data_IF_885597343649
#
_entry.id   IF_885597343649
#
_cell.length_a   1.000
_cell.length_b   1.000
_cell.length_c   1.000
_cell.angle_alpha   90.00
_cell.angle_beta   90.00
_cell.angle_gamma   90.00
#
_symmetry.space_group_name_H-M   'P 1'
#
loop_
_entity.id
_entity.type
_entity.pdbx_description
1 polymer ?
#
# COMPACT_ATOMS: atom_id res chain seq x y z
N UNK A 1 -3.23 -18.97 -4.80
CA UNK A 1 -3.30 -17.84 -5.31
C UNK A 1 -2.89 -17.83 -6.89
N UNK A 2 -3.31 -17.33 -7.86
CA UNK A 2 -2.59 -17.42 -9.22
C UNK A 2 -1.17 -16.89 -9.34
N UNK A 3 -0.08 -16.75 -8.67
CA UNK A 3 1.33 -16.11 -8.42
C UNK A 3 1.99 -16.35 -10.00
N UNK A 4 1.06 -16.20 -11.34
CA UNK A 4 1.98 -16.31 -12.74
C UNK A 4 1.21 -15.15 -13.47
N UNK A 5 0.50 -14.36 -13.11
CA UNK A 5 -0.07 -13.49 -14.06
C UNK A 5 0.50 -12.48 -12.97
N UNK A 6 1.60 -12.18 -13.70
CA UNK A 6 2.16 -10.35 -13.54
C UNK A 6 0.96 -9.42 -14.14
N UNK A 7 0.47 -8.70 -13.10
CA UNK A 7 -0.03 -7.73 -13.16
C UNK A 7 0.73 -6.44 -13.03
N UNK A 8 1.10 -5.96 -14.43
CA UNK A 8 2.02 -4.70 -14.42
C UNK A 8 1.64 -3.27 -13.78
N UNK A 9 0.17 -3.30 -13.23
CA UNK A 9 -0.11 -2.46 -12.32
C UNK A 9 0.07 -2.73 -10.44
N UNK A 10 0.16 -3.91 -10.77
CA UNK A 10 1.02 -4.28 -8.83
C UNK A 10 2.24 -4.27 -8.75
N UNK A 11 3.23 -4.43 -10.11
CA UNK A 11 4.64 -4.58 -9.93
C UNK A 11 4.84 -2.85 -9.80
N UNK A 12 4.17 -1.64 -10.75
CA UNK A 12 4.43 -0.44 -10.52
C UNK A 12 4.45 -0.17 -9.06
N UNK A 13 2.93 -0.63 -8.69
CA UNK A 13 2.90 -0.06 -7.18
C UNK A 13 4.05 -0.95 -5.84
N UNK A 14 4.34 -2.41 -6.12
CA UNK A 14 5.41 -2.39 -5.71
C UNK A 14 6.47 -1.62 -5.49
N UNK A 15 6.77 -1.14 -6.71
CA UNK A 15 8.12 -0.53 -7.14
C UNK A 15 8.44 1.13 -6.73
N UNK A 16 7.00 1.28 -6.43
CA UNK A 16 6.87 2.61 -5.66
C UNK A 16 6.98 2.93 -4.50
N UNK A 17 6.48 1.43 -3.67
CA UNK A 17 6.58 1.37 -2.51
C UNK A 17 7.74 0.98 -2.26
N UNK A 18 8.79 0.18 -2.59
CA UNK A 18 10.03 -0.23 -2.28
C UNK A 18 11.20 1.32 -2.47
N UNK A 19 10.63 2.20 -3.23
CA UNK A 19 11.04 3.18 -3.74
C UNK A 19 11.14 4.59 -2.59
N UNK A 20 10.01 4.54 -1.81
CA UNK A 20 9.32 5.31 -1.02
C UNK A 20 10.32 4.68 0.20
N UNK A 21 10.29 3.34 0.12
CA UNK A 21 11.28 2.90 1.65
C UNK A 21 12.67 3.06 1.35
N UNK A 22 13.19 2.86 0.23
CA UNK A 22 14.82 3.32 -0.26
C UNK A 22 15.06 4.67 0.17
N UNK A 23 14.22 5.64 0.10
CA UNK A 23 14.57 6.87 -0.20
C UNK A 23 13.94 7.21 1.41
N UNK A 24 13.08 6.92 2.30
CA UNK A 24 12.85 7.52 3.45
C UNK A 24 13.95 7.86 4.37
N UNK A 25 15.15 7.42 4.36
CA UNK A 25 16.11 7.69 5.58
C UNK A 25 16.84 9.09 4.65
N UNK A 26 16.86 9.02 3.75
CA UNK A 26 17.56 10.05 2.89
C UNK A 26 16.90 11.52 3.06
N UNK A 27 15.22 11.28 2.78
CA UNK A 27 14.25 12.17 3.31
C UNK A 27 14.38 12.89 4.70
N UNK A 28 14.22 11.78 5.56
CA UNK A 28 14.38 11.94 7.06
C UNK A 28 15.53 13.06 7.47
N UNK A 29 16.84 12.51 6.71
CA UNK A 29 18.00 13.13 7.02
C UNK A 29 17.64 14.88 6.70
N UNK A 30 16.89 14.99 5.50
CA UNK A 30 16.99 16.08 4.60
C UNK A 30 15.61 17.00 5.52
N UNK A 31 15.29 16.83 6.63
CA UNK A 31 14.02 17.57 7.69
C UNK A 31 12.51 17.39 6.55
N UNK A 32 12.46 16.35 5.93
CA UNK A 32 11.21 16.77 5.23
C UNK A 32 10.57 15.10 6.13
N UNK A 33 10.48 14.90 7.63
CA UNK A 33 10.21 13.76 7.97
C UNK A 33 8.75 14.12 8.06
N UNK A 34 7.82 13.35 6.80
CA UNK A 34 6.91 13.13 7.48
C UNK A 34 6.44 11.38 7.38
N UNK A 35 5.70 10.85 8.37
CA UNK A 35 5.76 9.52 8.61
C UNK A 35 5.28 8.63 7.98
N UNK A 36 5.73 7.79 7.05
CA UNK A 36 5.40 7.00 6.48
C UNK A 36 4.73 5.76 6.70
N UNK A 37 3.54 5.48 6.48
CA UNK A 37 2.24 4.21 6.58
C UNK A 37 2.70 3.25 5.37
N UNK A 38 2.76 1.83 5.39
CA UNK A 38 2.52 1.04 4.38
C UNK A 38 1.57 -0.03 4.99
N UNK A 39 0.93 -0.17 4.41
CA UNK A 39 -0.01 -1.26 4.61
C UNK A 39 0.29 -3.05 3.52
N UNK A 40 0.32 -3.85 4.00
CA UNK A 40 0.52 -5.04 3.44
C UNK A 40 -0.32 -6.40 3.64
N UNK A 41 0.06 -7.57 3.49
CA UNK A 41 -0.99 -8.72 3.57
C UNK A 41 0.44 -9.58 3.39
N UNK A 42 -0.40 -10.74 4.02
CA UNK A 42 0.62 -11.84 4.37
C UNK A 42 1.50 -12.75 2.56
N UNK A 43 0.06 -12.38 1.74
CA UNK A 43 0.70 -12.82 -0.24
C UNK A 43 1.96 -11.71 -0.22
N UNK A 44 1.38 -10.51 -0.20
CA UNK A 44 2.67 -9.32 -0.88
C UNK A 44 3.84 -9.49 0.28
N UNK A 45 3.91 -9.65 1.61
CA UNK A 45 4.94 -10.12 2.14
C UNK A 45 5.96 -11.50 1.80
N UNK A 46 5.30 -12.65 1.32
CA UNK A 46 5.43 -14.09 1.09
C UNK A 46 6.55 -13.79 0.30
N UNK A 47 6.62 -12.73 -1.13
CA UNK A 47 7.28 -13.08 -2.27
C UNK A 47 8.66 -11.62 -1.38
N UNK A 48 9.94 -12.25 -2.51
CA UNK A 48 10.83 -11.78 -2.13
C UNK A 48 11.14 -10.67 -2.92
N UNK A 49 11.73 -9.51 -2.74
CA UNK A 49 11.71 -8.61 -3.66
C UNK A 49 13.71 -8.04 -4.00
N UNK A 50 13.86 -7.39 -4.88
CA UNK A 50 14.88 -6.93 -5.40
C UNK A 50 16.00 -6.22 -3.83
N UNK A 51 16.87 -6.41 -3.72
CA UNK A 51 17.49 -5.68 -2.48
C UNK A 51 17.59 -3.88 -2.85
N UNK A 52 17.72 -3.61 -1.34
CA UNK A 52 17.57 -1.97 -1.60
C UNK A 52 18.65 -1.55 -2.03
N UNK A 53 20.19 -1.69 -2.20
CA UNK A 53 21.02 -1.44 -2.62
C UNK A 53 20.79 -1.51 -3.92
N UNK A 54 20.72 -1.93 -4.39
CA UNK A 54 20.31 -3.02 -6.03
C UNK A 54 19.29 -1.60 -6.53
N UNK A 55 18.51 -1.98 -5.79
CA UNK A 55 17.48 -0.75 -6.08
C UNK A 55 17.66 0.81 -6.62
N UNK A 56 18.93 1.30 -5.44
CA UNK A 56 19.26 2.52 -5.43
C UNK A 56 20.30 2.69 -6.92
N UNK A 57 21.43 2.00 -6.89
CA UNK A 57 22.32 2.11 -8.49
C UNK A 57 21.61 1.45 -9.12
N UNK A 58 20.41 1.23 -9.43
CA UNK A 58 20.04 1.17 -11.02
C UNK A 58 18.70 1.88 -11.17
N UNK A 59 18.55 3.06 -10.05
CA UNK A 59 17.78 4.65 -9.90
C UNK A 59 18.71 5.15 -10.64
N UNK A 60 18.03 6.04 -11.79
CA UNK A 60 19.14 6.80 -13.12
C UNK A 60 18.44 8.20 -12.02
N UNK A 61 19.48 9.34 -11.86
CA UNK A 61 19.16 10.46 -11.11
C UNK A 61 19.25 11.59 -12.22
N UNK A 62 17.90 12.82 -13.00
CA UNK A 62 18.23 13.51 -13.84
C UNK A 62 18.08 15.14 -13.45
N UNK A 63 18.71 15.98 -13.47
CA UNK A 63 18.41 17.11 -12.94
C UNK A 63 18.05 18.02 -14.00
N UNK A 64 17.73 19.20 -14.01
CA UNK A 64 17.80 20.64 -15.08
C UNK A 64 19.87 21.20 -15.04
N UNK A 65 20.22 21.41 -16.01
CA UNK A 65 21.75 21.56 -16.07
C UNK A 65 22.59 20.32 -16.01
N UNK A 66 22.36 19.24 -15.72
CA UNK A 66 23.19 17.81 -15.81
C UNK A 66 23.38 17.76 -18.01
N UNK A 67 24.34 17.29 -17.84
CA UNK A 67 24.85 16.69 -19.48
C UNK A 67 24.89 15.40 -19.30
N UNK A 68 23.84 14.85 -20.65
CA UNK A 68 24.11 13.17 -21.27
C UNK A 68 24.16 13.68 -22.70
N UNK A 69 24.73 12.34 -23.61
CA UNK A 69 24.70 12.22 -24.66
C UNK A 69 23.01 11.44 -24.43
N UNK A 70 22.46 12.00 -25.33
CA UNK A 70 20.71 11.48 -25.59
C UNK A 70 20.93 10.20 -26.00
N UNK A 71 21.86 9.52 -26.96
CA UNK A 71 22.14 8.10 -27.20
C UNK A 71 22.35 7.13 -26.60
N UNK A 72 23.24 7.73 -25.47
CA UNK A 72 23.86 6.70 -24.31
C UNK A 72 22.84 6.91 -23.60
N UNK A 73 22.31 7.68 -23.06
CA UNK A 73 21.11 8.00 -21.81
C UNK A 73 20.21 6.84 -22.61
N UNK A 74 19.83 6.62 -23.81
CA UNK A 74 18.48 5.97 -24.12
C UNK A 74 19.12 4.50 -24.27
N UNK A 75 20.50 4.07 -24.47
CA UNK A 75 20.91 2.47 -24.54
C UNK A 75 21.10 2.11 -22.93
N UNK A 76 21.28 3.49 -21.94
CA UNK A 76 21.29 3.30 -20.60
C UNK A 76 19.67 2.75 -20.37
N UNK A 77 18.81 3.28 -20.77
CA UNK A 77 17.48 3.11 -20.41
C UNK A 77 17.23 1.64 -20.68
N UNK A 78 17.42 0.83 -22.01
CA UNK A 78 17.16 -0.07 -22.74
C UNK A 78 17.50 -0.99 -21.74
N UNK A 79 19.43 -0.89 -21.04
CA UNK A 79 19.81 -1.94 -20.36
C UNK A 79 18.99 -1.99 -19.27
N UNK A 80 18.11 -0.86 -18.03
CA UNK A 80 17.55 -0.95 -17.09
C UNK A 80 16.05 -1.19 -17.29
N UNK A 81 15.76 -2.02 -18.98
CA UNK A 81 14.79 -2.87 -19.23
C UNK A 81 13.87 -1.79 -19.70
N UNK A 82 13.84 -0.61 -19.86
CA UNK A 82 12.99 0.42 -20.60
C UNK A 82 12.18 -0.03 -21.60
N UNK A 83 11.22 -0.07 -22.60
CA UNK A 83 11.16 -0.38 -24.03
C UNK A 83 11.10 1.16 -24.67
N UNK A 84 11.87 1.29 -26.13
CA UNK A 84 11.81 2.07 -26.99
C UNK A 84 10.30 2.28 -27.81
N UNK A 85 9.35 3.42 -27.70
CA UNK A 85 8.53 3.68 -28.84
C UNK A 85 8.20 4.71 -29.37
N UNK A 86 6.85 5.35 -29.82
CA UNK A 86 7.15 6.35 -30.62
C UNK A 86 6.63 7.38 -29.79
N UNK A 87 5.92 7.20 -28.58
CA UNK A 87 4.94 7.26 -27.84
C UNK A 87 5.43 6.85 -26.81
N UNK A 88 5.02 7.68 -25.56
CA UNK A 88 4.73 6.75 -24.60
C UNK A 88 3.61 6.83 -23.27
N UNK A 89 3.30 5.95 -22.61
CA UNK A 89 1.49 4.97 -22.51
C UNK A 89 1.77 4.81 -21.13
N UNK A 90 2.78 3.48 -21.04
CA UNK A 90 2.91 2.77 -19.79
C UNK A 90 4.22 3.10 -18.67
N UNK A 91 4.25 2.81 -18.24
CA UNK A 91 5.32 2.49 -17.17
C UNK A 91 6.46 1.78 -17.83
N UNK A 92 8.20 1.87 -18.40
CA UNK A 92 8.78 1.32 -18.64
C UNK A 92 9.25 1.67 -20.26
N UNK A 93 8.53 2.78 -20.59
CA UNK A 93 7.95 3.33 -21.67
C UNK A 93 9.08 4.27 -21.53
N UNK A 94 9.69 4.51 -23.27
CA UNK A 94 10.39 5.64 -23.03
C UNK A 94 10.38 6.26 -25.28
N UNK A 95 10.70 7.42 -25.37
CA UNK A 95 10.32 7.78 -26.25
C UNK A 95 11.55 9.14 -26.41
N UNK A 96 12.21 9.11 -27.64
CA UNK A 96 13.12 10.41 -28.32
C UNK A 96 12.59 10.92 -29.38
N UNK A 97 12.19 12.12 -29.64
CA UNK A 97 11.38 12.55 -30.67
C UNK A 97 12.55 14.52 -30.67
N UNK A 98 13.67 14.24 -31.51
CA UNK A 98 14.71 14.94 -31.79
C UNK A 98 15.08 15.42 -30.33
N UNK A 99 15.02 16.50 -29.78
CA UNK A 99 15.55 17.07 -28.54
C UNK A 99 14.73 16.79 -27.12
N UNK A 100 13.68 15.92 -27.38
CA UNK A 100 13.07 15.74 -25.91
C UNK A 100 13.36 14.11 -25.91
N UNK A 101 13.11 13.89 -24.56
CA UNK A 101 12.91 12.64 -24.00
C UNK A 101 11.89 12.25 -23.08
N UNK A 102 10.78 11.55 -23.87
CA UNK A 102 9.54 11.26 -22.37
C UNK A 102 10.48 9.73 -21.89
N UNK A 103 10.33 10.09 -21.07
CA UNK A 103 10.47 8.31 -20.12
C UNK A 103 9.36 8.60 -19.13
N UNK A 104 8.37 7.24 -18.69
CA UNK A 104 7.34 6.51 -17.87
C UNK A 104 8.32 5.62 -16.74
N UNK A 105 8.78 6.40 -15.92
CA UNK A 105 9.40 5.22 -14.71
C UNK A 105 8.27 4.91 -13.83
N UNK A 106 8.78 3.43 -13.32
CA UNK A 106 8.27 2.78 -12.74
C UNK A 106 7.18 2.98 -11.65
N UNK A 107 7.80 3.85 -10.86
CA UNK A 107 7.46 4.40 -9.47
C UNK A 107 7.09 5.91 -9.81
N UNK A 108 6.61 6.75 -11.00
CA UNK A 108 5.76 7.64 -11.41
C UNK A 108 4.46 7.57 -11.44
N UNK A 109 3.21 8.49 -10.72
CA UNK A 109 2.38 8.77 -11.57
C UNK A 109 1.94 9.18 -12.89
N UNK A 110 3.38 10.05 -13.34
CA UNK A 110 2.54 10.51 -14.75
C UNK A 110 4.38 10.38 -14.92
N UNK A 111 4.06 10.31 -16.40
CA UNK A 111 5.84 10.30 -17.53
C UNK A 111 6.28 11.64 -16.90
N UNK A 112 7.58 11.76 -17.58
CA UNK A 112 8.40 12.84 -17.43
C UNK A 112 8.54 13.32 -19.04
N UNK A 113 8.47 14.30 -19.04
CA UNK A 113 9.41 14.92 -20.36
C UNK A 113 10.62 15.80 -20.31
N UNK A 114 11.68 15.51 -20.65
CA UNK A 114 13.05 16.10 -20.52
C UNK A 114 12.93 17.09 -21.76
N UNK A 115 13.35 17.73 -22.00
CA UNK A 115 14.00 18.84 -23.08
C UNK A 115 15.22 19.00 -23.11
N UNK A 116 16.10 18.86 -24.00
CA UNK A 116 17.43 19.23 -24.22
C UNK A 116 18.04 19.96 -25.10
N UNK A 117 19.11 20.80 -24.58
CA UNK A 117 19.66 21.95 -25.46
C UNK A 117 21.15 21.50 -25.68
N UNK A 118 21.39 21.17 -26.93
CA UNK A 118 22.68 19.93 -27.02
C UNK A 118 22.01 18.47 -26.15
N UNK A 119 23.29 18.39 -25.61
CA UNK A 119 23.48 17.45 -24.44
C UNK A 119 23.08 17.72 -22.50
N UNK A 120 22.94 19.34 -22.22
CA UNK A 120 22.42 19.63 -21.83
C UNK A 120 20.78 19.60 -21.69
N UNK A 121 20.28 19.11 -20.39
CA UNK A 121 18.90 19.43 -19.99
C UNK A 121 18.26 20.65 -19.45
N UNK A 122 17.43 21.77 -20.44
CA UNK A 122 17.31 22.39 -20.56
C UNK A 122 15.76 22.60 -19.27
N UNK A 123 15.03 21.47 -19.36
CA UNK A 123 13.77 21.77 -18.74
C UNK A 123 13.02 20.53 -18.55
N UNK A 124 12.44 19.77 -17.69
CA UNK A 124 11.92 18.76 -16.90
C UNK A 124 10.59 18.87 -16.33
N UNK A 125 9.69 18.17 -17.06
CA UNK A 125 8.17 18.50 -17.02
C UNK A 125 7.40 16.90 -16.71
N UNK A 126 6.33 16.73 -15.70
CA UNK A 126 5.23 15.80 -16.18
C UNK A 126 4.76 16.09 -17.07
N UNK A 127 3.72 14.98 -17.90
CA UNK A 127 3.04 15.54 -18.68
C UNK A 127 1.41 13.99 -18.49
N UNK A 128 0.23 14.51 -19.26
CA UNK A 128 -0.74 13.82 -19.38
C UNK A 128 -0.26 12.70 -20.23
N UNK A 129 -0.72 11.56 -19.96
CA UNK A 129 -0.46 10.43 -21.32
C UNK A 129 -1.61 10.45 -22.16
N UNK A 130 -2.74 10.77 -22.00
CA UNK A 130 -4.08 10.92 -23.18
C UNK A 130 -3.46 11.54 -23.98
N UNK A 131 -3.58 12.79 -23.46
CA UNK A 131 -3.38 14.33 -24.02
C UNK A 131 -2.08 14.94 -24.50
N UNK A 132 -0.84 14.25 -24.04
CA UNK A 132 0.55 14.46 -24.39
C UNK A 132 0.74 15.84 -23.86
N UNK A 133 -0.14 16.68 -22.86
CA UNK A 133 0.00 18.00 -22.37
C UNK A 133 0.90 17.82 -21.27
N UNK A 134 1.99 18.60 -21.27
CA UNK A 134 2.42 19.02 -20.66
C UNK A 134 2.03 19.52 -19.17
N UNK A 135 2.36 19.14 -17.63
CA UNK A 135 1.53 19.46 -16.24
C UNK A 135 2.65 20.41 -15.75
N UNK A 136 3.30 19.68 -14.39
CA UNK A 136 3.78 20.49 -13.77
C UNK A 136 5.64 20.43 -13.94
N UNK A 137 6.55 21.62 -13.79
CA UNK A 137 7.93 21.63 -14.16
C UNK A 137 8.45 20.55 -13.06
N UNK A 138 9.79 20.48 -12.76
CA UNK A 138 10.44 19.42 -11.87
C UNK A 138 12.01 20.30 -11.92
N UNK A 139 12.41 20.19 -11.15
CA UNK A 139 14.10 20.49 -11.36
C UNK A 139 14.88 19.15 -11.16
N UNK A 140 14.04 18.12 -10.73
CA UNK A 140 14.86 16.89 -10.77
C UNK A 140 13.90 15.82 -10.78
N UNK A 141 14.07 14.33 -11.41
CA UNK A 141 13.75 13.32 -11.16
C UNK A 141 14.13 12.27 -11.37
N UNK A 142 13.82 11.04 -10.80
CA UNK A 142 14.38 10.01 -10.52
C UNK A 142 13.71 8.60 -11.50
N UNK A 143 14.51 8.35 -12.64
CA UNK A 143 14.07 7.04 -13.15
C UNK A 143 14.22 5.80 -12.87
N UNK A 144 13.12 5.29 -11.97
CA UNK A 144 13.47 3.69 -11.47
C UNK A 144 13.00 3.12 -12.36
N UNK A 145 13.53 1.91 -12.48
CA UNK A 145 13.51 0.76 -13.50
C UNK A 145 12.43 -0.16 -12.81
N UNK A 146 11.71 -1.02 -13.66
CA UNK A 146 11.25 -2.19 -13.47
C UNK A 146 11.70 -3.36 -11.78
N UNK A 147 11.41 -3.05 -10.90
CA UNK A 147 12.07 -3.69 -9.68
C UNK A 147 11.92 -5.43 -9.54
N UNK A 148 11.67 -5.68 -10.78
CA UNK A 148 12.33 -7.32 -10.69
C UNK A 148 13.07 -8.03 -11.96
N UNK A 149 12.56 -7.12 -12.56
CA UNK A 149 14.06 -7.08 -13.49
C UNK A 149 15.68 -7.02 -13.45
N UNK A 150 16.17 -8.24 -13.73
CA UNK A 150 17.61 -8.22 -13.01
C UNK A 150 18.13 -8.78 -12.06
N UNK A 151 17.19 -9.00 -11.23
CA UNK A 151 17.54 -8.67 -9.47
C UNK A 151 18.05 -10.34 -9.30
N UNK A 152 19.75 -10.85 -9.21
CA UNK A 152 20.28 -11.40 -8.55
C UNK A 152 20.19 -11.31 -7.10
N UNK A 153 19.99 -12.30 -5.94
CA UNK A 153 19.77 -12.21 -4.45
C UNK A 153 19.11 -11.55 -3.96
N UNK A 154 17.55 -11.64 -4.37
CA UNK A 154 16.39 -11.31 -3.65
C UNK A 154 16.10 -11.56 -2.16
N UNK A 155 15.95 -10.22 -2.05
CA UNK A 155 15.52 -10.53 -0.60
C UNK A 155 14.00 -10.18 0.56
N UNK A 156 13.70 -10.57 1.39
CA UNK A 156 12.39 -10.41 2.26
C UNK A 156 12.20 -8.63 2.25
N UNK A 157 10.86 -8.41 1.82
CA UNK A 157 10.65 -6.89 2.23
C UNK A 157 10.64 -6.20 3.08
N UNK A 158 10.83 -7.17 4.65
CA UNK A 158 11.41 -6.74 5.74
C UNK A 158 12.98 -5.94 6.17
N UNK A 159 13.73 -6.14 4.82
CA UNK A 159 14.95 -5.82 4.79
C UNK A 159 15.17 -4.33 4.35
N UNK A 160 14.06 -3.55 3.91
CA UNK A 160 13.95 -2.29 3.43
C UNK A 160 13.14 -1.70 4.67
N UNK A 161 13.31 -2.55 5.78
CA UNK A 161 12.21 -1.68 6.68
C UNK A 161 13.45 -0.78 8.06
N UNK A 162 13.29 0.55 8.12
CA UNK A 162 14.24 1.12 9.06
C UNK A 162 13.63 0.33 10.44
N UNK A 163 15.28 0.58 11.58
CA UNK A 163 14.98 -0.09 12.53
C UNK A 163 13.85 0.75 13.70
N UNK A 164 13.59 1.64 13.55
CA UNK A 164 12.38 2.28 14.27
C UNK A 164 11.19 2.14 13.48
N UNK A 165 10.49 1.37 12.91
CA UNK A 165 10.00 0.90 12.34
C UNK A 165 8.88 0.13 12.90
N UNK A 166 7.23 0.88 13.46
CA UNK A 166 6.31 0.18 14.22
C UNK A 166 5.78 -0.92 13.73
N UNK A 167 5.50 -2.07 13.85
CA UNK A 167 4.67 -3.17 13.09
C UNK A 167 3.13 -3.11 13.46
N UNK A 168 2.43 -2.59 13.29
CA UNK A 168 0.67 -3.36 13.55
C UNK A 168 0.55 -4.50 13.28
N UNK A 169 0.02 -5.26 13.96
CA UNK A 169 -0.33 -6.42 13.12
C UNK A 169 -1.43 -7.15 13.80
N UNK A 170 -2.44 -7.76 12.67
CA UNK A 170 -3.76 -8.34 13.51
C UNK A 170 -3.10 -10.05 13.33
N UNK A 171 -3.18 -11.29 14.46
CA UNK A 171 -2.52 -12.09 14.45
C UNK A 171 -1.82 -12.74 13.65
N UNK A 172 -0.46 -12.20 14.34
CA UNK A 172 0.76 -11.99 13.16
C UNK A 172 0.69 -14.22 13.29
N UNK A 173 0.34 -14.85 13.87
CA UNK A 173 1.13 -16.24 13.96
C UNK A 173 0.05 -16.57 12.52
N UNK A 174 -1.22 -15.76 11.85
CA UNK A 174 -1.79 -16.37 11.27
C UNK A 174 -1.40 -15.74 10.06
N UNK A 175 -0.44 -14.90 9.79
CA UNK A 175 0.33 -14.59 9.11
C UNK A 175 1.24 -15.26 8.64
N UNK A 176 1.68 -15.66 9.36
CA UNK A 176 3.14 -16.71 9.57
C UNK A 176 2.56 -17.80 9.01
N UNK A 177 1.33 -18.48 9.29
CA UNK A 177 0.96 -19.61 8.54
C UNK A 177 0.26 -19.83 7.14
N UNK A 178 0.15 -18.29 6.47
CA UNK A 178 -0.61 -17.83 5.21
C UNK A 178 0.86 -18.38 4.75
N UNK A 179 1.88 -17.33 5.06
CA UNK A 179 2.96 -17.16 4.23
C UNK A 179 3.64 -19.14 3.86
N UNK A 180 4.24 -19.84 5.19
CA UNK A 180 4.41 -21.38 4.91
C UNK A 180 3.26 -21.97 3.95
N UNK A 181 2.46 -21.43 3.71
CA UNK A 181 0.64 -21.73 3.03
C UNK A 181 1.44 -22.01 1.83
N UNK A 182 1.55 -20.60 1.56
CA UNK A 182 2.11 -20.22 0.06
C UNK A 182 3.33 -20.45 -0.20
N UNK A 183 4.34 -20.40 0.61
CA UNK A 183 5.52 -21.20 0.52
C UNK A 183 5.62 -22.75 0.07
N UNK A 184 4.85 -23.48 0.48
CA UNK A 184 3.89 -24.65 0.48
C UNK A 184 3.97 -25.21 -0.79
N UNK A 185 2.37 -24.31 -1.40
CA UNK A 185 2.16 -24.48 -2.70
C UNK A 185 2.87 -24.53 -3.61
N UNK A 186 3.76 -22.95 -3.71
CA UNK A 186 4.71 -22.42 -4.56
C UNK A 186 4.09 -21.86 -5.86
N UNK A 187 4.49 -21.78 -6.70
CA UNK A 187 3.92 -21.12 -7.97
C UNK A 187 3.07 -22.62 -8.67
N UNK A 188 1.66 -22.15 -8.75
CA UNK A 188 1.02 -22.91 -9.93
C UNK A 188 1.48 -23.48 -10.51
N UNK A 189 1.28 -25.02 -10.92
CA UNK A 189 1.88 -25.14 -11.94
C UNK A 189 1.40 -25.17 -13.40
N UNK A 190 -0.33 -24.21 -13.35
CA UNK A 190 -0.31 -23.42 -13.84
C UNK A 190 0.03 -22.16 -14.89
N UNK A 191 0.98 -21.82 -14.25
CA UNK A 191 1.72 -20.64 -14.41
C UNK A 191 3.05 -21.15 -14.79
N UNK A 192 3.11 -22.40 -14.77
CA UNK A 192 4.88 -22.73 -15.81
C UNK A 192 4.05 -22.91 -17.08
N UNK A 193 2.41 -23.49 -17.11
CA UNK A 193 2.24 -24.18 -18.69
C UNK A 193 1.71 -23.18 -18.98
N UNK A 194 1.55 -22.19 -18.83
CA UNK A 194 1.53 -20.24 -19.82
C UNK A 194 2.47 -20.18 -20.94
N UNK A 195 3.49 -20.69 -21.18
CA UNK A 195 4.67 -20.61 -21.71
C UNK A 195 5.06 -22.20 -22.16
N UNK A 196 4.63 -22.66 -22.71
CA UNK A 196 4.44 -24.21 -23.45
C UNK A 196 6.64 -23.33 -23.32
N UNK A 197 7.33 -24.22 -23.06
CA UNK A 197 8.89 -24.09 -23.71
C UNK A 197 9.42 -25.12 -25.11
N UNK A 198 9.83 -24.39 -25.51
CA UNK A 198 9.99 -25.02 -27.31
C UNK A 198 11.28 -25.71 -26.89
N UNK A 199 11.79 -25.50 -25.93
CA UNK A 199 13.17 -26.04 -25.78
C UNK A 199 13.75 -26.84 -24.18
N UNK A 200 14.56 -27.38 -24.28
CA UNK A 200 15.13 -27.97 -22.95
C UNK A 200 15.51 -27.11 -21.85
N UNK A 201 16.31 -26.51 -22.28
CA UNK A 201 17.10 -25.15 -22.26
C UNK A 201 16.38 -24.06 -21.77
N UNK A 202 15.18 -23.31 -22.35
CA UNK A 202 13.99 -22.71 -22.10
C UNK A 202 13.24 -23.16 -20.79
N UNK A 203 12.84 -24.38 -20.96
CA UNK A 203 12.92 -25.23 -19.84
C UNK A 203 13.05 -24.83 -18.47
N UNK A 204 14.53 -25.20 -18.46
CA UNK A 204 15.53 -25.15 -17.69
C UNK A 204 15.16 -23.95 -16.76
N UNK A 205 15.76 -22.65 -18.23
CA UNK A 205 15.78 -21.27 -17.40
C UNK A 205 14.23 -21.20 -16.67
N UNK A 206 13.09 -21.68 -17.10
CA UNK A 206 11.63 -21.76 -16.52
C UNK A 206 12.00 -22.52 -15.21
N UNK A 207 12.22 -22.72 -14.90
CA UNK A 207 12.57 -23.68 -13.63
C UNK A 207 12.98 -23.09 -12.73
N UNK A 208 14.45 -22.47 -12.95
CA UNK A 208 15.26 -21.46 -11.95
C UNK A 208 14.47 -20.45 -11.75
N UNK A 209 13.89 -19.43 -12.90
CA UNK A 209 12.87 -18.60 -12.50
C UNK A 209 12.04 -18.29 -11.64
N UNK A 210 11.23 -19.50 -11.49
CA UNK A 210 9.89 -20.07 -11.17
C UNK A 210 10.18 -21.05 -9.69
N UNK A 211 11.93 -21.00 -9.13
CA UNK A 211 12.14 -21.43 -8.10
C UNK A 211 11.74 -20.64 -6.58
N UNK A 212 10.82 -21.66 -6.12
CA UNK A 212 9.99 -20.60 -5.03
C UNK A 212 11.03 -20.42 -4.21
N UNK A 213 12.42 -21.32 -3.75
CA UNK A 213 12.95 -20.37 -2.82
C UNK A 213 14.52 -19.26 -3.10
N UNK A 214 14.02 -19.28 -4.32
CA UNK A 214 14.51 -17.93 -5.07
C UNK A 214 13.65 -16.52 -4.52
N UNK A 215 12.20 -16.83 -4.74
CA UNK A 215 11.58 -15.34 -4.97
C UNK A 215 10.56 -15.90 -3.48
N UNK A 216 10.54 -16.51 -2.83
CA UNK A 216 9.41 -16.81 -1.85
C UNK A 216 10.53 -16.96 -0.31
N UNK A 217 9.69 -16.29 1.02
CA UNK A 217 9.87 -16.50 1.72
C UNK A 217 9.34 -17.40 2.96
N UNK A 218 9.78 -18.15 3.60
CA UNK A 218 8.80 -18.64 4.97
C UNK A 218 8.32 -17.87 6.10
N UNK A 219 7.64 -18.77 6.97
CA UNK A 219 7.17 -17.45 7.59
C UNK A 219 8.41 -17.31 9.19
N UNK A 220 9.27 -18.04 9.48
CA UNK A 220 9.92 -18.20 9.98
C UNK A 220 11.05 -16.96 9.55
N UNK A 221 11.07 -16.85 7.99
CA UNK A 221 12.01 -15.70 7.88
C UNK A 221 11.34 -14.36 7.98
N UNK A 222 10.13 -13.92 7.78
CA UNK A 222 9.36 -13.22 8.29
C UNK A 222 9.26 -12.77 9.70
N UNK A 223 9.18 -13.72 10.68
CA UNK A 223 9.65 -13.52 12.10
C UNK A 223 11.16 -12.52 12.37
N UNK A 224 12.17 -13.14 11.71
CA UNK A 224 13.41 -13.11 11.76
C UNK A 224 13.33 -11.66 11.41
N UNK A 225 12.66 -11.63 10.26
CA UNK A 225 13.24 -9.82 9.94
C UNK A 225 12.24 -8.86 10.82
N UNK A 226 11.34 -9.23 11.44
CA UNK A 226 10.71 -8.46 12.00
C UNK A 226 10.86 -8.72 13.29
N UNK A 227 11.26 -9.11 13.93
CA UNK A 227 12.39 -9.78 15.61
C UNK A 227 12.70 -8.32 16.10
N UNK A 228 13.32 -7.64 15.73
CA UNK A 228 13.97 -6.50 15.90
C UNK A 228 13.12 -5.20 16.18
N UNK A 229 12.04 -5.31 15.07
CA UNK A 229 10.92 -4.20 15.57
C UNK A 229 10.18 -4.27 16.66
N UNK A 230 9.73 -2.89 17.04
CA UNK A 230 8.84 -2.76 17.99
C UNK A 230 6.92 -3.00 17.44
N UNK A 231 6.72 -3.98 17.82
CA UNK A 231 5.33 -4.57 17.40
C UNK A 231 4.13 -4.47 18.28
N UNK A 232 3.00 -3.94 17.30
CA UNK A 232 1.62 -4.13 18.50
C UNK A 232 0.85 -5.47 17.94
N UNK A 233 0.44 -6.09 18.71
CA UNK A 233 -0.37 -7.41 18.00
C UNK A 233 -1.78 -6.80 18.29
N UNK A 234 -2.40 -6.67 17.39
CA UNK A 234 -3.91 -6.33 17.36
C UNK A 234 -4.74 -7.61 17.73
N UNK A 235 -5.13 -8.20 18.88
CA UNK A 235 -5.97 -9.78 18.82
C UNK A 235 -6.11 -10.57 19.77
N UNK A 236 -5.99 -11.86 20.02
CA UNK A 236 -6.42 -12.45 21.58
C UNK A 236 -5.37 -13.67 22.14
N UNK A 237 -4.22 -13.81 20.61
CA UNK A 237 -2.98 -14.36 21.11
C UNK A 237 -1.83 -14.00 20.26
N UNK A 238 -0.98 -13.30 21.45
CA UNK A 238 0.06 -12.50 21.28
C UNK A 238 1.64 -13.74 20.82
N UNK A 239 2.22 -13.48 19.69
CA UNK A 239 3.45 -14.09 19.25
C UNK A 239 4.30 -13.47 20.36
N UNK A 240 4.73 -14.62 21.06
CA UNK A 240 5.57 -14.41 22.11
C UNK A 240 5.11 -13.61 23.11
N UNK A 241 6.15 -13.34 24.21
CA UNK A 241 5.94 -12.52 25.63
C UNK A 241 5.57 -11.16 25.27
N UNK A 242 4.62 -9.99 25.38
CA UNK A 242 4.65 -8.72 25.00
C UNK A 242 4.72 -8.25 26.48
N UNK A 243 5.47 -7.22 26.34
CA UNK A 243 5.97 -6.09 27.32
C UNK A 243 4.51 -5.17 28.29
N UNK A 244 3.53 -5.01 27.60
CA UNK A 244 2.41 -4.80 28.24
C UNK A 244 0.99 -5.26 27.25
N UNK A 245 -0.09 -5.35 28.32
CA UNK A 245 -1.35 -6.15 27.36
C UNK A 245 -2.43 -4.93 27.93
N UNK A 246 -2.70 -4.78 26.72
CA UNK A 246 -4.41 -3.43 26.99
C UNK A 246 -5.16 -4.55 26.45
N UNK A 247 -6.21 -4.55 27.14
CA UNK A 247 -7.44 -4.98 27.24
C UNK A 247 -8.70 -4.46 26.82
N UNK A 248 -9.51 -4.41 26.03
CA UNK A 248 -10.33 -3.71 25.72
C UNK A 248 -11.92 -4.75 26.01
N UNK A 249 -12.86 -4.20 26.79
CA UNK A 249 -13.91 -4.88 27.49
C UNK A 249 -15.58 -4.35 26.43
N UNK A 250 -15.12 -4.09 25.07
CA UNK A 250 -15.06 -3.90 24.32
C UNK A 250 -16.57 -4.71 23.58
N UNK A 251 -18.00 -3.90 22.95
CA UNK A 251 -19.01 -4.94 22.56
C UNK A 251 -19.31 -4.44 21.25
N UNK A 252 -19.51 -5.25 20.19
CA UNK A 252 -19.98 -4.45 18.65
C UNK A 252 -20.98 -3.82 19.08
N UNK A 253 -21.59 -3.30 18.01
CA UNK A 253 -22.37 -2.01 17.61
C UNK A 253 -23.69 -3.08 16.79
N UNK A 254 -25.03 -3.28 17.73
CA UNK A 254 -26.25 -3.99 17.36
C UNK A 254 -26.49 -3.77 15.82
N UNK A 255 -26.95 -4.49 15.12
CA UNK A 255 -27.50 -3.93 13.95
C UNK A 255 -28.73 -3.76 14.09
N UNK A 256 -29.47 -2.61 13.83
CA UNK A 256 -30.68 -1.90 13.97
C UNK A 256 -31.93 -2.10 12.81
N UNK A 257 -31.58 -1.66 11.74
CA UNK A 257 -31.87 -2.50 10.45
C UNK A 257 -32.90 -1.39 9.97
N UNK A 258 -33.03 0.17 9.71
CA UNK A 258 -33.63 1.46 10.21
C UNK A 258 -34.58 1.23 11.31
N UNK A 259 -35.09 0.39 12.42
CA UNK A 259 -35.57 0.30 13.39
C UNK A 259 -35.26 1.18 14.25
N UNK A 260 -35.61 2.63 14.58
CA UNK A 260 -35.50 3.67 14.91
C UNK A 260 -35.94 3.36 16.68
N UNK A 261 -37.19 2.79 16.90
CA UNK A 261 -37.72 2.62 18.13
C UNK A 261 -36.84 1.42 18.82
N UNK A 262 -36.11 0.51 18.18
CA UNK A 262 -35.21 -0.58 18.47
C UNK A 262 -34.01 0.29 18.82
N UNK A 263 -33.30 1.10 18.17
CA UNK A 263 -32.56 2.05 18.22
C UNK A 263 -32.56 3.08 19.91
N UNK A 264 -33.70 3.56 19.68
CA UNK A 264 -34.20 4.28 20.82
C UNK A 264 -34.05 3.54 22.16
N UNK A 265 -34.46 2.39 22.45
CA UNK A 265 -35.08 1.54 23.71
C UNK A 265 -33.16 1.12 23.33
N UNK A 266 -32.86 0.94 22.99
CA UNK A 266 -31.18 -0.01 23.02
C UNK A 266 -30.31 1.22 23.85
N UNK A 267 -30.49 2.46 23.48
CA UNK A 267 -29.96 3.84 23.78
C UNK A 267 -30.42 4.16 24.86
N UNK A 268 -31.73 3.66 25.02
CA UNK A 268 -32.09 4.15 26.49
C UNK A 268 -31.83 3.56 27.58
N UNK A 269 -31.46 2.12 27.39
CA UNK A 269 -30.95 0.90 28.98
C UNK A 269 -29.53 1.27 28.62
N UNK A 270 -28.74 1.63 27.66
CA UNK A 270 -27.37 2.46 27.97
C UNK A 270 -27.05 3.57 28.70
N UNK A 271 -28.06 4.14 28.64
CA UNK A 271 -28.18 5.74 29.05
C UNK A 271 -28.32 5.27 30.61
N UNK A 272 -29.39 4.53 30.96
CA UNK A 272 -29.67 3.95 32.01
C UNK A 272 -28.90 3.44 32.83
N UNK A 273 -28.06 2.10 32.18
CA UNK A 273 -26.72 1.94 33.11
C UNK A 273 -25.69 2.64 32.79
N UNK A 274 -25.99 4.52 32.78
CA UNK A 274 -24.60 5.24 33.07
C UNK A 274 -23.76 5.92 31.78
N UNK A 275 -24.44 5.20 30.54
CA UNK A 275 -23.44 5.26 29.53
C UNK A 275 -23.27 6.41 28.80
N UNK A 276 -22.14 7.23 28.19
CA UNK A 276 -22.21 8.23 27.18
C UNK A 276 -22.01 7.87 26.18
N UNK A 277 -23.01 8.51 25.66
CA UNK A 277 -23.84 8.04 24.07
C UNK A 277 -23.30 9.39 23.15
N UNK A 278 -22.62 8.70 21.62
CA UNK A 278 -21.95 9.36 21.18
C UNK A 278 -22.57 8.77 19.68
N UNK A 279 -23.38 9.59 18.65
CA UNK A 279 -24.02 9.58 17.44
C UNK A 279 -23.10 9.93 16.55
N UNK A 280 -22.29 9.01 15.48
CA UNK A 280 -21.47 9.34 14.77
C UNK A 280 -21.95 9.14 13.46
N UNK A 281 -21.56 10.36 12.32
CA UNK A 281 -22.46 10.30 11.04
C UNK A 281 -21.49 11.36 10.19
N UNK A 282 -21.73 11.23 8.99
CA UNK A 282 -20.76 12.04 8.11
C UNK A 282 -21.36 13.15 7.96
N UNK A 283 -22.16 13.64 8.38
CA UNK A 283 -22.52 15.37 8.39
C UNK A 283 -23.31 15.35 9.72
N UNK A 284 -23.25 16.72 9.83
CA UNK A 284 -24.17 17.55 10.87
C UNK A 284 -25.08 17.15 10.39
N UNK A 285 -26.39 17.35 9.25
CA UNK A 285 -27.54 17.33 8.97
C UNK A 285 -28.21 15.66 9.02
N UNK A 286 -26.94 15.02 8.95
CA UNK A 286 -27.57 13.53 9.42
C UNK A 286 -28.09 13.57 10.71
N UNK A 287 -27.42 13.94 11.57
CA UNK A 287 -27.06 14.29 13.11
C UNK A 287 -28.66 14.96 13.47
N UNK A 288 -28.44 16.03 13.09
CA UNK A 288 -30.06 16.82 12.77
C UNK A 288 -31.17 16.03 12.80
N UNK A 289 -30.97 15.31 11.75
CA UNK A 289 -32.48 14.23 11.40
C UNK A 289 -32.55 13.27 12.44
N UNK A 290 -31.58 12.78 12.81
CA UNK A 290 -31.90 11.57 13.82
C UNK A 290 -32.38 12.27 15.13
N UNK A 291 -31.87 13.52 15.56
CA UNK A 291 -32.37 13.87 16.88
C UNK A 291 -33.80 14.76 16.24
N UNK A 292 -34.41 15.11 15.15
CA UNK A 292 -35.41 15.29 15.18
C UNK A 292 -36.34 14.12 15.19
N UNK A 293 -35.68 13.04 14.82
CA UNK A 293 -36.68 11.78 14.91
C UNK A 293 -37.01 11.40 16.15
N UNK A 294 -35.80 11.22 16.82
CA UNK A 294 -35.73 10.52 18.51
C UNK A 294 -36.78 11.95 19.69
N UNK A 295 -36.88 13.33 19.36
CA UNK A 295 -37.56 13.98 19.47
C UNK A 295 -39.35 14.09 19.17
N UNK A 296 -39.91 13.40 18.10
CA UNK A 296 -40.55 13.09 17.53
C UNK A 296 -41.27 11.53 18.59
N UNK A 297 -40.11 11.09 18.91
CA UNK A 297 -40.49 9.52 19.84
C UNK A 297 -40.63 10.02 21.29
N UNK A 298 -40.61 11.00 21.69
CA UNK A 298 -40.63 12.07 22.92
C UNK A 298 -39.13 11.55 23.66
N UNK A 299 -37.76 11.33 23.48
CA UNK A 299 -36.25 11.32 23.73
C UNK A 299 -36.34 12.89 24.34
N UNK A 300 -35.62 12.76 25.19
CA UNK A 300 -34.66 13.99 25.67
C UNK A 300 -34.03 14.98 25.02
N UNK A 301 -33.77 15.93 25.09
CA UNK A 301 -32.39 16.84 23.94
C UNK A 301 -31.56 16.82 23.68
N UNK A 302 -31.09 16.04 25.09
CA UNK A 302 -29.34 15.40 25.68
C UNK A 302 -29.71 13.87 25.55
N UNK A 303 -30.22 13.47 24.54
CA UNK A 303 -30.25 11.91 24.27
C UNK A 303 -29.50 11.23 23.98
N UNK A 304 -28.07 11.94 23.13
CA UNK A 304 -26.79 11.58 22.61
C UNK A 304 -26.00 13.00 22.61
N UNK A 305 -24.90 12.48 22.11
CA UNK A 305 -23.95 13.92 21.66
C UNK A 305 -23.24 13.42 20.25
N UNK A 306 -24.10 14.33 19.23
CA UNK A 306 -23.67 14.33 17.86
C UNK A 306 -22.47 14.57 17.71
N UNK A 307 -21.27 13.75 16.47
CA UNK A 307 -19.72 13.57 16.31
C UNK A 307 -20.25 13.68 15.06
N UNK A 308 -19.77 14.75 14.14
CA UNK A 308 -19.63 14.54 12.42
C UNK A 308 -18.25 13.89 12.18
N UNK A 309 -18.26 12.64 12.47
CA UNK A 309 -17.46 11.90 12.06
C UNK A 309 -17.31 10.67 11.98
N UNK A 310 -17.26 9.33 11.17
CA UNK A 310 -17.73 8.34 11.14
C UNK A 310 -16.42 7.35 11.05
N UNK A 311 -16.88 6.27 11.60
CA UNK A 311 -16.21 5.10 12.09
C UNK A 311 -16.56 3.94 11.28
N UNK A 312 -15.64 2.94 10.32
CA UNK A 312 -16.15 1.93 9.88
C UNK A 312 -17.41 0.92 10.99
N UNK A 313 -17.38 0.54 11.91
CA UNK A 313 -18.20 0.26 12.81
C UNK A 313 -18.13 0.69 14.05
N UNK A 314 -19.30 0.68 14.62
CA UNK A 314 -19.72 1.48 16.33
C UNK A 314 -19.24 0.23 17.03
N UNK A 315 -19.25 0.61 18.22
CA UNK A 315 -19.00 -0.03 19.50
C UNK A 315 -19.59 0.56 20.89
N UNK A 316 -19.41 -0.21 21.53
CA UNK A 316 -19.49 0.06 23.28
C UNK A 316 -18.61 -0.19 24.06
N UNK A 317 -18.28 0.92 24.48
CA UNK A 317 -17.02 0.62 26.11
C UNK A 317 -17.54 0.42 27.39
N UNK A 318 -17.47 -1.28 27.88
CA UNK A 318 -18.13 -1.15 28.28
C UNK A 318 -16.91 -0.63 30.52
N UNK A 319 -15.53 -0.58 30.20
CA UNK A 319 -14.85 0.35 31.30
C UNK A 319 -15.45 1.09 31.45
N UNK A 320 -15.07 1.95 30.70
CA UNK A 320 -15.34 3.36 30.51
C UNK A 320 -16.50 3.95 29.97
N UNK A 321 -17.43 3.28 30.40
CA UNK A 321 -19.24 3.70 29.83
C UNK A 321 -19.57 4.36 28.73
N UNK A 322 -19.01 4.14 27.71
CA UNK A 322 -18.73 5.01 26.57
C UNK A 322 -19.28 4.30 25.47
N UNK A 323 -20.55 4.52 24.54
CA UNK A 323 -21.03 4.21 23.40
C UNK A 323 -20.64 4.67 22.35
N UNK A 324 -20.06 4.59 20.87
CA UNK A 324 -19.89 5.15 19.91
C UNK A 324 -20.84 4.02 18.65
N UNK A 325 -22.18 4.72 18.37
CA UNK A 325 -22.58 4.34 16.98
C UNK A 325 -22.56 5.45 16.17
N UNK A 326 -22.28 4.10 14.95
CA UNK A 326 -22.31 4.63 13.82
C UNK A 326 -23.59 4.73 12.67
N UNK A 327 -24.12 6.12 12.08
CA UNK A 327 -25.86 6.11 11.91
C UNK A 327 -25.46 4.80 10.38
N UNK A 328 -24.30 4.53 9.45
CA UNK A 328 -23.96 3.83 8.76
C UNK A 328 -24.51 2.50 8.95
N UNK A 329 -24.34 2.12 9.93
CA UNK A 329 -24.60 0.44 10.83
C UNK A 329 -26.09 0.56 10.75
N UNK A 330 -26.84 1.54 10.84
CA UNK A 330 -28.29 1.80 11.55
C UNK A 330 -28.78 1.96 10.46
N UNK A 331 -28.66 2.48 9.43
CA UNK A 331 -29.26 1.79 7.37
C UNK A 331 -28.15 1.42 6.93
N UNK A 332 -29.05 0.23 6.33
CA UNK A 332 -28.29 -0.47 5.86
C UNK A 332 -28.03 -0.02 4.34
N UNK A 333 -26.16 0.14 4.40
CA UNK A 333 -25.79 0.48 3.33
C UNK A 333 -25.84 -0.77 2.18
N UNK A 334 -26.73 -0.99 1.85
CA UNK A 334 -27.35 -1.69 0.15
C UNK A 334 -28.55 -0.80 -0.62
N UNK A 335 -28.14 0.44 -1.64
CA UNK A 335 -28.83 0.65 -2.62
C UNK A 335 -27.59 1.35 -3.52
#
# INVERSE_FOLDING_TARGET
MKYAQRDAANEILRTEVLNQLSSYEQRRKTGKNLPLFVVSHAAALAEKVTPPQTMAERTMHLKEGDVYDLTELSRQLMELGFKRRDYVYEPGEFAVRGSILDIYSFAAEYPFRIDFFGDDIDSIRTFEVQTQLSRERRTEVSIVPDAEQGAQGMVPMTDYLPADTVLVVKDLALIHDDIDRIYAEGFAQQAMMAQEPTSEMEEAEMRERFNKENLLITGEALLRGVAGLQRVNIGTQPLGTPAAIVQFNSTQQPLFHKNFELLRRNLGELKAAGYTIYILADSAKQNERLQNIFKEMGAQRDFFIPVSKTLHAGFTDNDLKVCCFCLLYTSDAAD
#
